data_IF_247194646533
#
_entry.id   IF_247194646533
#
_cell.length_a   1.000
_cell.length_b   1.000
_cell.length_c   1.000
_cell.angle_alpha   90.00
_cell.angle_beta   90.00
_cell.angle_gamma   90.00
#
_symmetry.space_group_name_H-M   'P 1'
#
loop_
_entity.id
_entity.type
_entity.pdbx_description
1 polymer ?
#
# COMPACT_ATOMS: atom_id res chain seq x y z
N UNK A 1 10.45 6.93 -25.03
CA UNK A 1 9.60 7.58 -23.73
C UNK A 1 9.49 8.76 -24.48
N UNK A 2 7.87 9.67 -24.70
CA UNK A 2 7.89 10.55 -25.40
C UNK A 2 7.01 11.58 -24.47
N UNK A 3 7.45 13.27 -24.57
CA UNK A 3 6.99 13.85 -23.96
C UNK A 3 5.83 14.86 -24.54
N UNK A 4 5.06 15.89 -24.07
CA UNK A 4 4.16 16.59 -24.93
C UNK A 4 4.71 17.34 -26.00
N UNK A 5 5.58 18.04 -25.65
CA UNK A 5 6.52 18.46 -26.66
C UNK A 5 6.81 18.23 -27.47
N UNK A 6 6.95 16.46 -28.00
CA UNK A 6 7.46 15.56 -28.95
C UNK A 6 8.43 15.22 -28.36
N UNK A 7 9.43 16.10 -27.46
CA UNK A 7 10.58 14.82 -27.46
C UNK A 7 10.79 13.56 -27.22
N UNK A 8 11.41 12.80 -27.62
CA UNK A 8 11.44 11.42 -26.71
C UNK A 8 13.09 10.61 -26.62
N UNK A 9 13.25 10.84 -25.40
CA UNK A 9 14.25 9.53 -25.15
C UNK A 9 13.80 8.30 -24.59
N UNK A 10 15.14 7.50 -24.72
CA UNK A 10 15.08 6.36 -24.35
C UNK A 10 15.52 5.91 -23.15
N UNK A 11 15.20 4.99 -22.57
CA UNK A 11 14.83 4.11 -21.39
C UNK A 11 16.22 3.47 -20.83
N UNK A 12 17.05 4.28 -19.89
CA UNK A 12 18.13 3.80 -19.24
C UNK A 12 17.60 1.93 -19.41
N UNK A 13 19.03 1.06 -19.31
CA UNK A 13 19.43 -0.36 -18.73
C UNK A 13 18.31 -0.39 -17.56
N UNK A 14 17.75 -1.64 -16.95
CA UNK A 14 17.68 -1.61 -15.94
C UNK A 14 18.55 -1.68 -14.24
N UNK A 15 18.33 -0.73 -13.44
CA UNK A 15 19.49 -0.84 -12.62
C UNK A 15 18.76 -0.72 -11.32
N UNK A 16 19.70 -0.44 -10.39
CA UNK A 16 19.46 -0.31 -8.93
C UNK A 16 18.66 -1.88 -8.31
N UNK A 17 18.26 -1.44 -6.80
CA UNK A 17 17.56 -2.31 -6.25
C UNK A 17 16.59 -3.02 -6.73
N UNK A 18 15.90 -1.99 -7.15
CA UNK A 18 14.77 -2.56 -7.66
C UNK A 18 14.57 -2.45 -9.50
N UNK A 19 15.86 -2.59 -9.97
CA UNK A 19 15.89 -2.98 -11.22
C UNK A 19 15.16 -2.06 -11.89
N UNK A 20 14.70 -0.74 -11.91
CA UNK A 20 14.17 0.16 -12.31
C UNK A 20 14.95 1.04 -14.08
N UNK A 21 13.96 1.29 -14.55
CA UNK A 21 14.39 1.96 -15.44
C UNK A 21 14.10 3.71 -15.80
N UNK A 22 14.94 4.29 -16.15
CA UNK A 22 15.27 5.93 -16.19
C UNK A 22 15.14 6.37 -17.76
N UNK A 23 14.05 7.19 -17.59
CA UNK A 23 13.83 8.38 -18.44
C UNK A 23 14.19 9.82 -18.73
N UNK A 24 15.74 10.31 -18.73
CA UNK A 24 15.87 11.26 -18.30
C UNK A 24 15.84 12.17 -19.39
N UNK A 25 14.94 13.59 -19.21
CA UNK A 25 15.00 14.60 -20.20
C UNK A 25 16.00 15.88 -20.08
N UNK A 26 16.30 15.73 -18.65
CA UNK A 26 17.68 16.81 -18.77
C UNK A 26 17.47 18.47 -19.84
N UNK A 27 18.58 18.53 -20.24
CA UNK A 27 18.72 19.55 -21.20
C UNK A 27 17.23 20.06 -22.23
N UNK A 28 16.59 18.81 -22.55
CA UNK A 28 15.09 19.09 -23.30
C UNK A 28 14.16 20.13 -22.48
N UNK A 29 14.12 20.08 -21.43
CA UNK A 29 13.12 20.78 -20.63
C UNK A 29 13.59 22.69 -20.18
N UNK A 30 15.29 22.16 -20.64
CA UNK A 30 15.80 23.38 -20.50
C UNK A 30 14.67 24.51 -21.79
N UNK A 31 14.32 25.54 -21.50
CA UNK A 31 13.62 26.91 -22.21
C UNK A 31 12.34 26.16 -23.11
N UNK A 32 11.78 24.73 -22.82
CA UNK A 32 10.71 24.40 -23.12
C UNK A 32 9.82 25.20 -22.16
N UNK A 33 9.14 25.68 -23.07
CA UNK A 33 7.71 26.41 -22.84
C UNK A 33 6.43 25.48 -22.42
N UNK A 34 6.64 24.21 -22.06
CA UNK A 34 5.49 23.56 -21.29
C UNK A 34 6.18 23.18 -20.17
N UNK A 35 7.16 23.37 -19.54
CA UNK A 35 8.46 23.41 -18.44
C UNK A 35 7.39 23.47 -17.10
N UNK A 36 6.84 24.52 -17.06
CA UNK A 36 5.98 25.20 -15.72
C UNK A 36 5.49 24.06 -15.62
N UNK A 37 4.12 23.54 -16.44
CA UNK A 37 3.00 22.51 -16.52
C UNK A 37 3.72 21.45 -16.44
N UNK A 38 5.25 20.44 -16.79
CA UNK A 38 5.62 19.48 -16.84
C UNK A 38 6.30 18.64 -15.76
N UNK A 39 6.97 19.72 -15.05
CA UNK A 39 8.16 19.21 -13.56
C UNK A 39 8.37 20.73 -13.12
N UNK A 40 8.90 20.64 -11.97
CA UNK A 40 9.42 21.66 -10.69
C UNK A 40 11.08 21.01 -10.65
N UNK A 41 11.40 20.29 -11.30
CA UNK A 41 12.77 19.85 -11.18
C UNK A 41 13.92 21.09 -12.14
N UNK A 42 14.76 21.35 -11.14
CA UNK A 42 15.93 21.92 -11.55
C UNK A 42 16.80 21.56 -12.96
N UNK A 43 16.96 19.94 -12.69
CA UNK A 43 17.54 19.31 -13.57
C UNK A 43 16.85 18.46 -14.90
N UNK A 44 15.35 19.41 -14.67
CA UNK A 44 14.56 18.11 -16.08
C UNK A 44 13.42 17.08 -15.30
N UNK A 45 12.98 17.08 -16.41
CA UNK A 45 12.12 15.75 -15.74
C UNK A 45 13.04 14.40 -15.83
N UNK A 46 12.67 13.39 -14.78
CA UNK A 46 12.88 11.78 -14.86
C UNK A 46 11.92 11.45 -14.62
N UNK A 47 11.40 10.32 -15.61
CA UNK A 47 10.60 9.13 -15.27
C UNK A 47 11.05 7.92 -14.68
N UNK A 48 10.44 7.63 -13.94
CA UNK A 48 11.04 5.86 -13.56
C UNK A 48 10.02 4.95 -13.25
N UNK A 49 10.74 4.04 -14.58
CA UNK A 49 9.66 2.49 -14.92
C UNK A 49 10.27 1.59 -14.01
N UNK A 50 8.95 0.82 -13.36
CA UNK A 50 9.69 -0.28 -12.60
C UNK A 50 9.20 -1.80 -13.29
N UNK A 51 10.11 -3.22 -13.14
CA UNK A 51 9.27 -4.40 -14.27
C UNK A 51 8.15 -4.19 -14.38
N UNK A 52 7.20 -3.90 -13.10
CA UNK A 52 5.72 -4.60 -13.28
C UNK A 52 4.83 -3.48 -13.51
N UNK A 53 5.09 -2.31 -14.19
CA UNK A 53 4.46 -1.29 -14.51
C UNK A 53 3.54 -1.57 -14.98
N UNK A 54 3.46 -2.41 -16.22
CA UNK A 54 1.90 -2.57 -16.92
C UNK A 54 1.13 -3.49 -15.76
N UNK A 55 1.34 -3.98 -15.22
CA UNK A 55 0.67 -4.83 -14.51
C UNK A 55 -0.18 -3.72 -13.44
N UNK A 56 0.67 -2.78 -12.58
CA UNK A 56 0.43 -1.54 -11.75
C UNK A 56 -0.51 -0.49 -12.70
N UNK A 57 -0.35 -0.44 -14.10
CA UNK A 57 -1.39 0.44 -14.39
C UNK A 57 -2.64 -0.01 -15.29
N UNK A 58 -2.75 -1.75 -15.51
CA UNK A 58 -3.58 -2.56 -15.71
C UNK A 58 -4.86 -2.58 -14.16
N UNK A 59 -3.76 -2.85 -13.33
CA UNK A 59 -4.58 -3.16 -11.88
C UNK A 59 -5.42 -1.47 -11.44
N UNK A 60 -4.90 -0.44 -11.65
CA UNK A 60 -5.48 0.87 -11.70
C UNK A 60 -6.49 1.18 -12.54
N UNK A 61 -6.77 0.78 -13.79
CA UNK A 61 -7.37 0.99 -14.50
C UNK A 61 -8.57 0.05 -14.37
N UNK A 62 -8.67 -1.41 -14.13
CA UNK A 62 -9.58 -2.14 -13.59
C UNK A 62 -10.44 -1.35 -12.33
N UNK A 63 -9.92 -1.14 -11.15
CA UNK A 63 -10.17 -0.50 -9.99
C UNK A 63 -10.63 1.29 -10.43
N UNK A 64 -10.37 1.71 -11.73
CA UNK A 64 -11.56 2.78 -12.00
C UNK A 64 -12.63 2.22 -13.13
N UNK A 65 -12.36 1.28 -13.33
CA UNK A 65 -13.74 1.04 -14.19
C UNK A 65 -14.57 -0.27 -14.19
N UNK A 66 -14.16 -1.10 -12.65
CA UNK A 66 -14.83 -2.42 -12.18
C UNK A 66 -15.54 -1.71 -10.93
N UNK A 67 -17.01 -1.82 -11.17
CA UNK A 67 -18.12 -0.82 -10.00
C UNK A 67 -17.81 -1.68 -8.82
N UNK A 68 -17.70 -3.25 -9.44
CA UNK A 68 -18.41 -4.45 -8.11
C UNK A 68 -16.63 -4.46 -7.25
N UNK A 69 -15.57 -4.43 -8.31
CA UNK A 69 -14.01 -4.21 -7.26
C UNK A 69 -14.53 -2.94 -6.52
N UNK A 70 -14.87 -1.87 -6.60
CA UNK A 70 -14.90 -0.53 -6.04
C UNK A 70 -15.97 -0.55 -4.86
N UNK A 71 -16.85 -1.25 -5.02
CA UNK A 71 -17.54 -1.43 -3.93
C UNK A 71 -17.30 -2.35 -2.90
N UNK A 72 -17.05 -3.94 -3.23
CA UNK A 72 -16.28 -4.46 -2.35
C UNK A 72 -14.79 -4.07 -1.88
N UNK A 73 -13.64 -2.94 -2.65
CA UNK A 73 -13.22 -2.20 -2.05
C UNK A 73 -13.37 -1.07 -0.75
N UNK A 74 -14.54 0.11 -1.43
CA UNK A 74 -15.41 0.65 -0.21
C UNK A 74 -15.60 -0.01 0.84
N UNK A 75 -16.53 -1.17 0.82
CA UNK A 75 -16.73 -1.96 1.68
C UNK A 75 -15.68 -2.31 2.67
N UNK A 76 -14.64 -3.07 2.44
CA UNK A 76 -13.82 -4.03 3.46
C UNK A 76 -12.53 -3.46 3.67
N UNK A 77 -12.10 -2.08 3.15
CA UNK A 77 -10.93 -1.20 3.15
C UNK A 77 -10.63 -0.98 4.60
N UNK A 78 -12.15 0.27 5.16
CA UNK A 78 -11.79 0.78 6.19
C UNK A 78 -11.82 -0.17 7.65
N UNK A 79 -12.90 -1.49 7.63
CA UNK A 79 -12.34 -2.26 8.41
C UNK A 79 -10.77 -3.18 8.50
N UNK A 80 -10.55 -3.16 7.08
CA UNK A 80 -9.14 -3.79 7.00
C UNK A 80 -8.25 -3.29 7.68
N UNK A 81 -8.00 -1.68 7.22
CA UNK A 81 -6.84 -0.73 7.50
C UNK A 81 -7.13 -0.54 9.08
N UNK A 82 -8.26 -0.54 9.64
CA UNK A 82 -8.62 -0.52 11.24
C UNK A 82 -7.71 -1.55 11.87
N UNK A 83 -7.64 -2.62 11.76
CA UNK A 83 -7.32 -4.19 11.80
C UNK A 83 -5.60 -3.92 11.85
N UNK A 84 -5.19 -3.37 10.85
CA UNK A 84 -3.80 -3.16 10.43
C UNK A 84 -3.12 -1.99 11.46
N UNK A 85 -3.87 -0.94 11.98
CA UNK A 85 -3.76 0.26 12.97
C UNK A 85 -3.20 -0.46 13.56
N UNK A 86 -4.46 -1.29 14.50
CA UNK A 86 -4.63 -2.05 16.08
C UNK A 86 -3.53 -2.83 15.80
N UNK A 87 -3.09 -3.59 14.97
CA UNK A 87 -1.84 -4.27 14.96
C UNK A 87 -0.28 -3.53 15.17
N UNK A 88 -0.15 -2.65 14.90
CA UNK A 88 0.25 -1.81 14.63
C UNK A 88 0.82 -0.89 15.67
N UNK A 89 0.02 -0.30 16.70
CA UNK A 89 -0.32 0.63 17.72
C UNK A 89 0.46 0.13 19.00
N UNK A 90 0.45 0.99 19.62
CA UNK A 90 1.75 1.13 20.79
C UNK A 90 3.23 0.46 20.51
N UNK A 91 3.36 0.89 19.56
CA UNK A 91 4.65 0.15 19.18
C UNK A 91 5.41 -0.66 18.52
N UNK A 92 4.42 -1.36 18.02
CA UNK A 92 4.55 -2.59 17.35
C UNK A 92 4.50 -2.72 16.18
N UNK A 93 5.17 -1.84 15.79
CA UNK A 93 5.37 -1.53 13.89
C UNK A 93 6.57 -2.28 13.29
N UNK A 94 7.42 -2.66 14.50
CA UNK A 94 8.44 -3.44 14.12
C UNK A 94 8.73 -4.99 14.68
N UNK A 95 9.33 -5.90 14.11
CA UNK A 95 9.36 -7.32 14.85
C UNK A 95 10.22 -7.16 16.15
N UNK A 96 10.25 -8.06 16.75
CA UNK A 96 10.77 -8.19 17.91
C UNK A 96 12.23 -8.82 18.52
N UNK A 97 11.92 -10.09 17.18
CA UNK A 97 12.57 -11.00 17.35
C UNK A 97 14.04 -11.37 16.12
N UNK A 98 14.74 -12.30 16.06
CA UNK A 98 15.24 -12.73 14.76
C UNK A 98 15.09 -13.48 14.53
N UNK A 99 14.92 -13.87 13.14
CA UNK A 99 14.31 -14.82 12.23
C UNK A 99 12.66 -15.26 12.61
N UNK A 100 12.43 -15.54 11.25
CA UNK A 100 10.72 -15.36 10.73
C UNK A 100 9.88 -16.03 12.18
N UNK A 101 9.90 -17.65 11.99
CA UNK A 101 9.21 -18.51 13.13
C UNK A 101 8.83 -17.74 14.09
N UNK A 102 10.02 -16.74 14.60
CA UNK A 102 9.34 -16.62 16.10
C UNK A 102 8.87 -15.29 16.51
N UNK A 103 8.81 -14.63 15.15
CA UNK A 103 8.28 -13.49 14.73
C UNK A 103 6.40 -13.40 14.58
N UNK A 104 6.58 -14.71 13.55
CA UNK A 104 5.02 -15.17 13.16
C UNK A 104 4.56 -15.67 14.25
N UNK A 105 4.95 -16.58 15.19
CA UNK A 105 4.47 -17.00 16.45
C UNK A 105 3.62 -15.70 17.33
N UNK A 106 4.90 -14.62 17.15
CA UNK A 106 4.53 -13.24 18.10
C UNK A 106 3.02 -12.56 17.33
N UNK A 107 3.14 -12.40 16.04
CA UNK A 107 2.67 -11.66 15.35
C UNK A 107 1.30 -12.45 15.57
N UNK A 108 1.16 -13.85 15.37
CA UNK A 108 -0.21 -14.59 15.37
C UNK A 108 -1.01 -14.38 17.29
N UNK A 109 -0.40 -14.79 18.13
CA UNK A 109 -0.16 -14.30 19.64
C UNK A 109 -0.77 -12.52 19.65
N UNK A 110 0.04 -11.94 19.22
CA UNK A 110 -0.69 -10.55 18.69
C UNK A 110 -2.31 -10.11 18.52
N UNK A 111 -2.28 -11.11 17.08
CA UNK A 111 -3.40 -10.90 16.30
C UNK A 111 -5.16 -11.31 17.49
N UNK A 112 -4.58 -12.82 18.00
CA UNK A 112 -5.44 -13.77 19.21
C UNK A 112 -5.63 -12.69 20.39
N UNK A 113 -4.63 -12.13 20.54
CA UNK A 113 -5.30 -11.24 21.90
C UNK A 113 -6.08 -9.68 21.06
N UNK A 114 -5.66 -9.05 20.02
CA UNK A 114 -6.95 -8.63 19.32
C UNK A 114 -8.12 -8.41 19.02
N UNK A 115 -7.66 -9.52 18.73
CA UNK A 115 -9.88 -10.35 18.47
C UNK A 115 -10.03 -10.91 19.77
N UNK A 116 -9.27 -11.76 20.37
CA UNK A 116 -10.08 -11.23 21.92
C UNK A 116 -10.98 -10.18 22.40
N UNK A 117 -9.77 -8.78 22.74
CA UNK A 117 -10.52 -7.79 22.75
C UNK A 117 -11.29 -7.17 21.97
N UNK A 118 -11.55 -7.51 20.60
CA UNK A 118 -12.77 -7.52 19.62
C UNK A 118 -14.15 -8.33 20.53
N UNK A 119 -13.76 -9.04 20.73
CA UNK A 119 -14.68 -10.46 21.33
C UNK A 119 -15.41 -9.83 22.61
N UNK A 120 -14.62 -9.47 23.11
CA UNK A 120 -15.17 -8.46 24.98
C UNK A 120 -16.21 -7.30 24.46
N UNK A 121 -15.17 -6.84 23.40
CA UNK A 121 -16.14 -5.79 22.96
C UNK A 121 -17.28 -5.92 22.36
N UNK A 122 -17.59 -6.79 21.75
CA UNK A 122 -19.40 -7.35 21.31
C UNK A 122 -19.87 -7.83 22.22
N UNK A 123 -19.60 -8.58 23.54
CA UNK A 123 -19.92 -9.05 24.67
C UNK A 123 -19.56 -10.51 25.10
N UNK A 124 -18.64 -10.71 24.41
CA UNK A 124 -18.05 -12.13 24.98
C UNK A 124 -17.71 -11.94 26.56
N UNK A 125 -18.40 -12.73 27.67
CA UNK A 125 -18.62 -13.20 28.90
C UNK A 125 -18.07 -14.63 29.19
N UNK A 126 -18.09 -14.46 30.36
CA UNK A 126 -17.44 -16.01 30.95
C UNK A 126 -18.35 -16.87 31.91
N UNK A 127 -19.06 -17.81 32.25
CA UNK A 127 -20.31 -18.04 32.86
C UNK A 127 -19.82 -19.57 33.39
N UNK A 128 -19.74 -19.90 34.29
CA UNK A 128 -19.32 -21.20 34.83
C UNK A 128 -18.68 -22.39 34.12
N UNK A 129 -17.30 -21.77 33.69
CA UNK A 129 -16.52 -22.23 32.87
C UNK A 129 -16.89 -22.28 31.64
N UNK A 130 -17.43 -21.59 30.82
CA UNK A 130 -18.53 -21.20 29.61
C UNK A 130 -17.74 -20.02 28.85
N UNK A 131 -17.22 -19.99 27.87
CA UNK A 131 -17.42 -18.32 27.19
C UNK A 131 -18.48 -18.41 26.24
N UNK A 132 -19.73 -17.40 26.60
CA UNK A 132 -20.74 -17.28 25.54
C UNK A 132 -20.13 -15.54 24.90
N UNK A 133 -21.03 -15.57 23.98
CA UNK A 133 -21.37 -14.51 23.28
C UNK A 133 -22.51 -13.96 23.21
N UNK A 134 -22.64 -12.60 24.29
CA UNK A 134 -24.24 -12.02 24.87
C UNK A 134 -24.23 -10.56 24.01
N UNK A 135 -24.44 -10.68 22.61
CA UNK A 135 -24.08 -9.13 22.52
C UNK A 135 -25.14 -8.18 22.68
N UNK A 136 -23.95 -6.97 23.39
CA UNK A 136 -24.80 -6.34 24.05
C UNK A 136 -25.59 -5.69 23.27
N UNK A 137 -27.48 -5.47 24.03
CA UNK A 137 -28.61 -4.99 22.92
C UNK A 137 -27.90 -3.08 22.80
N UNK A 138 -28.28 -3.17 21.56
CA UNK A 138 -27.99 -1.98 20.84
C UNK A 138 -29.07 -0.47 21.44
#
# INVERSE_FOLDING_TARGET
>A
MTCPAGHTVPLSDPGGQHRQRTASFKSLCTGCPLRERCTKAKAGRVLTIRPHHDLLTAARHQAVTDPDWQTEYRRWRPPVERAVAWLVHHGNRKLRYRGTIANDTWLHTRAAALNLRRLINLGLTHTADTWTLDPATA
#
